data_IF_199646573683
#
_entry.id   IF_199646573683
#
_cell.length_a   1.000
_cell.length_b   1.000
_cell.length_c   1.000
_cell.angle_alpha   90.00
_cell.angle_beta   90.00
_cell.angle_gamma   90.00
#
_symmetry.space_group_name_H-M   'P 1'
#
loop_
_entity.id
_entity.type
_entity.pdbx_description
1 polymer ?
#
# COMPACT_ATOMS: atom_id res chain seq x y z
N UNK A 1 -70.81 -50.07 57.60
CA UNK A 1 -70.45 -50.00 59.01
C UNK A 1 -68.93 -49.81 59.44
N UNK A 2 -69.21 -49.40 60.52
CA UNK A 2 -68.41 -48.86 61.71
C UNK A 2 -66.81 -49.83 61.50
N UNK A 3 -65.58 -48.86 61.88
CA UNK A 3 -65.15 -47.93 62.61
C UNK A 3 -63.51 -47.74 61.84
N UNK A 4 -63.28 -46.68 62.10
CA UNK A 4 -61.73 -46.22 63.15
C UNK A 4 -60.82 -47.46 63.44
N UNK A 5 -59.36 -47.05 63.25
CA UNK A 5 -58.78 -45.84 64.09
C UNK A 5 -57.26 -45.94 63.41
N UNK A 6 -56.47 -44.67 63.31
CA UNK A 6 -55.55 -43.78 64.24
C UNK A 6 -54.13 -44.37 64.28
N UNK A 7 -53.40 -43.98 63.90
CA UNK A 7 -52.66 -42.79 64.70
C UNK A 7 -51.21 -42.04 64.25
N UNK A 8 -51.27 -41.16 63.91
CA UNK A 8 -50.15 -40.26 63.87
C UNK A 8 -48.50 -40.62 63.76
N UNK A 9 -47.74 -40.34 62.75
CA UNK A 9 -46.50 -39.41 63.15
C UNK A 9 -46.32 -38.50 62.25
N UNK A 10 -46.16 -37.34 62.31
CA UNK A 10 -45.96 -35.86 61.48
C UNK A 10 -44.43 -35.64 61.05
N UNK A 11 -44.32 -35.69 59.78
CA UNK A 11 -43.44 -34.60 59.49
C UNK A 11 -43.38 -34.36 58.15
N UNK A 12 -43.40 -33.38 58.18
CA UNK A 12 -42.53 -32.56 56.91
C UNK A 12 -43.45 -32.19 55.45
N UNK A 13 -44.25 -31.13 55.37
CA UNK A 13 -44.50 -30.70 53.71
C UNK A 13 -43.75 -30.14 53.22
N UNK A 14 -43.04 -30.68 52.65
CA UNK A 14 -42.38 -29.85 51.37
C UNK A 14 -42.75 -30.74 49.90
N UNK A 15 -43.92 -29.63 49.32
CA UNK A 15 -44.25 -30.05 47.91
C UNK A 15 -43.13 -29.19 47.14
N UNK A 16 -41.64 -29.67 46.69
CA UNK A 16 -41.17 -29.17 45.64
C UNK A 16 -41.70 -30.29 44.21
N UNK A 17 -42.50 -28.86 43.20
CA UNK A 17 -42.89 -29.14 42.32
C UNK A 17 -41.16 -28.93 41.38
N UNK A 18 -41.11 -30.20 40.64
CA UNK A 18 -39.95 -30.34 39.56
C UNK A 18 -40.65 -29.32 38.20
N UNK A 19 -40.24 -27.80 38.91
CA UNK A 19 -40.61 -27.26 37.34
C UNK A 19 -39.43 -27.28 36.51
N UNK A 20 -39.54 -27.79 35.24
CA UNK A 20 -38.89 -27.60 33.88
C UNK A 20 -37.97 -25.99 33.90
N UNK A 21 -36.21 -26.15 34.52
CA UNK A 21 -36.04 -24.85 34.28
C UNK A 21 -35.84 -24.75 32.28
N UNK A 22 -35.41 -24.05 31.42
CA UNK A 22 -34.91 -24.03 30.19
C UNK A 22 -33.45 -23.37 31.05
N UNK A 23 -32.78 -24.07 30.17
CA UNK A 23 -31.29 -23.51 30.47
C UNK A 23 -31.29 -22.51 29.52
N UNK A 24 -31.06 -21.26 30.23
CA UNK A 24 -29.92 -20.23 30.10
C UNK A 24 -28.95 -20.22 29.12
N UNK A 25 -29.04 -20.30 27.87
CA UNK A 25 -27.88 -20.43 27.06
C UNK A 25 -27.35 -19.21 27.31
N UNK A 26 -26.24 -18.80 28.58
CA UNK A 26 -25.32 -17.75 28.69
C UNK A 26 -24.68 -17.35 27.43
N UNK A 27 -25.26 -16.41 27.34
CA UNK A 27 -24.61 -15.46 26.17
C UNK A 27 -23.35 -14.88 26.91
N UNK A 28 -22.09 -15.89 26.48
CA UNK A 28 -20.85 -15.66 26.30
C UNK A 28 -20.52 -14.61 25.23
N UNK A 29 -20.64 -13.22 25.75
CA UNK A 29 -20.14 -11.93 24.84
C UNK A 29 -18.29 -12.58 24.33
N UNK A 30 -18.52 -13.40 23.76
CA UNK A 30 -17.22 -13.71 22.88
C UNK A 30 -17.31 -13.10 21.55
N UNK A 31 -16.84 -11.39 21.97
CA UNK A 31 -16.95 -10.36 21.06
C UNK A 31 -15.07 -10.65 20.82
N UNK A 32 -14.74 -11.51 20.03
CA UNK A 32 -14.01 -11.64 19.68
C UNK A 32 -13.38 -11.13 18.42
N UNK A 33 -14.17 -10.14 17.79
CA UNK A 33 -13.83 -9.42 16.38
C UNK A 33 -11.92 -9.85 16.64
N UNK A 34 -12.05 -10.62 15.58
CA UNK A 34 -10.83 -10.67 14.68
C UNK A 34 -10.43 -8.79 14.87
N UNK A 35 -9.46 -8.25 15.42
CA UNK A 35 -8.80 -6.85 15.32
C UNK A 35 -8.33 -6.65 13.55
N UNK A 36 -9.58 -6.89 12.59
CA UNK A 36 -8.83 -6.05 11.54
C UNK A 36 -8.30 -4.81 11.63
N UNK A 37 -7.08 -5.20 10.78
CA UNK A 37 -6.64 -4.21 10.46
C UNK A 37 -7.16 -2.56 10.41
N UNK A 38 -7.28 -1.51 11.86
CA UNK A 38 -8.53 -0.85 11.49
C UNK A 38 -7.36 0.48 11.37
N UNK A 39 -7.85 0.87 10.11
CA UNK A 39 -7.04 2.41 9.39
C UNK A 39 -7.54 3.67 10.08
N UNK A 40 -6.70 3.79 10.79
CA UNK A 40 -7.56 5.49 11.46
C UNK A 40 -6.95 6.52 11.09
N UNK A 41 -7.84 7.48 10.65
CA UNK A 41 -7.26 8.74 10.37
C UNK A 41 -6.57 9.55 11.05
N UNK A 42 -5.39 9.74 11.50
CA UNK A 42 -5.18 10.81 12.27
C UNK A 42 -5.00 12.35 11.64
N UNK A 43 -6.01 13.14 11.92
CA UNK A 43 -6.24 14.70 11.14
C UNK A 43 -5.15 15.48 11.88
N UNK A 44 -4.56 15.37 13.09
CA UNK A 44 -3.31 16.23 14.20
C UNK A 44 -2.17 16.29 13.13
N UNK A 45 -1.68 17.43 13.37
CA UNK A 45 -0.08 17.04 13.00
C UNK A 45 0.96 16.37 14.36
N UNK A 46 1.89 15.51 14.03
CA UNK A 46 2.44 14.77 15.02
C UNK A 46 3.56 15.44 15.50
N UNK A 47 3.75 15.87 16.44
CA UNK A 47 4.69 16.49 16.95
C UNK A 47 5.70 15.43 18.27
N UNK A 48 6.93 15.19 17.65
CA UNK A 48 7.78 14.46 18.67
C UNK A 48 9.36 14.63 18.89
N UNK A 49 9.47 14.12 19.42
CA UNK A 49 11.54 13.88 19.57
C UNK A 49 11.77 12.59 18.43
N UNK A 50 12.78 12.30 17.88
CA UNK A 50 12.91 11.03 16.90
C UNK A 50 13.74 9.86 17.68
N UNK A 51 13.42 9.22 18.65
CA UNK A 51 13.90 8.52 19.56
C UNK A 51 15.18 7.61 18.53
N UNK A 52 14.44 7.02 17.19
CA UNK A 52 14.74 5.90 16.64
C UNK A 52 14.71 5.76 15.23
N UNK A 53 15.70 6.17 14.35
CA UNK A 53 15.34 5.58 12.73
C UNK A 53 15.95 4.76 11.86
N UNK A 54 15.12 4.28 11.11
CA UNK A 54 15.55 3.08 9.86
C UNK A 54 14.71 3.81 9.03
N UNK A 55 15.74 3.84 7.92
CA UNK A 55 15.53 3.37 6.43
C UNK A 55 15.19 2.60 5.51
N UNK A 56 14.02 2.02 4.98
CA UNK A 56 13.61 0.82 4.34
C UNK A 56 12.52 0.59 3.38
N UNK A 57 12.18 0.08 2.19
CA UNK A 57 11.26 -0.42 1.20
C UNK A 57 11.01 1.46 0.59
N UNK A 58 11.87 2.50 0.50
CA UNK A 58 11.79 3.38 0.05
C UNK A 58 10.65 4.65 1.08
N UNK A 59 10.90 4.09 2.62
CA UNK A 59 9.84 5.06 3.75
C UNK A 59 11.68 4.94 4.81
N UNK A 60 11.33 6.37 5.51
CA UNK A 60 11.75 5.94 6.77
C UNK A 60 11.26 5.89 7.95
N UNK A 61 11.23 5.44 8.29
CA UNK A 61 10.47 5.01 9.83
C UNK A 61 11.26 5.47 10.82
N UNK A 62 10.04 6.16 11.62
CA UNK A 62 10.60 7.16 12.95
C UNK A 62 10.28 7.07 14.14
N UNK A 63 10.92 6.58 14.97
CA UNK A 63 10.01 6.21 16.40
C UNK A 63 10.16 7.52 17.01
N UNK A 64 8.88 8.17 17.18
CA UNK A 64 8.80 9.14 17.78
C UNK A 64 8.34 9.88 19.40
N UNK A 65 8.66 9.93 19.94
CA UNK A 65 8.70 10.43 21.21
C UNK A 65 7.47 11.64 21.48
N UNK A 66 6.20 11.50 21.63
CA UNK A 66 5.65 12.49 21.93
C UNK A 66 5.18 13.56 23.32
N UNK A 67 5.82 12.89 24.56
CA UNK A 67 6.28 12.94 25.78
C UNK A 67 5.17 12.40 26.68
N UNK A 68 4.08 11.44 25.86
CA UNK A 68 3.22 10.94 26.47
C UNK A 68 3.16 9.09 25.77
N UNK A 69 3.51 8.98 24.78
CA UNK A 69 3.75 7.77 24.46
C UNK A 69 4.74 7.78 23.27
N UNK A 70 5.52 6.57 23.16
CA UNK A 70 6.65 5.88 21.67
C UNK A 70 5.34 5.80 20.72
N UNK A 71 5.84 6.53 19.70
CA UNK A 71 4.92 6.12 18.45
C UNK A 71 5.78 5.85 17.07
N UNK A 72 5.29 4.56 16.15
CA UNK A 72 6.27 4.25 15.20
C UNK A 72 5.17 5.55 13.85
N UNK A 73 6.08 6.21 13.17
CA UNK A 73 5.98 7.01 11.63
C UNK A 73 6.57 6.86 10.69
N UNK A 74 5.89 6.16 10.00
CA UNK A 74 6.02 5.54 8.51
C UNK A 74 6.45 7.05 7.25
N UNK A 75 7.45 7.53 6.63
CA UNK A 75 7.32 8.38 5.85
C UNK A 75 7.69 8.36 4.83
N UNK A 76 8.14 9.26 3.44
CA UNK A 76 8.75 9.02 2.83
C UNK A 76 10.36 9.39 3.07
N UNK A 77 11.00 8.34 1.88
CA UNK A 77 12.71 8.62 2.26
C UNK A 77 13.10 10.27 2.79
N UNK A 78 13.28 10.58 3.75
CA UNK A 78 13.74 11.94 4.41
C UNK A 78 14.91 11.65 5.12
N UNK A 79 15.80 13.08 5.02
CA UNK A 79 16.97 13.23 5.94
C UNK A 79 16.25 13.60 7.53
N UNK A 80 16.40 12.57 8.63
CA UNK A 80 16.27 12.90 10.13
C UNK A 80 17.57 12.54 10.68
N UNK A 81 17.73 12.73 11.96
CA UNK A 81 18.39 11.92 13.10
C UNK A 81 17.86 11.77 14.18
N UNK A 82 18.47 10.80 15.15
CA UNK A 82 18.71 10.80 16.13
C UNK A 82 18.48 11.83 17.20
N UNK A 83 17.46 12.38 17.98
CA UNK A 83 17.31 13.16 18.79
C UNK A 83 16.66 14.79 18.57
N UNK A 84 16.13 14.73 17.09
CA UNK A 84 15.72 15.60 16.30
C UNK A 84 14.13 15.76 16.59
N UNK A 85 13.70 16.98 16.91
CA UNK A 85 12.64 17.23 17.02
C UNK A 85 11.84 17.51 15.87
N UNK A 86 10.78 16.82 15.34
CA UNK A 86 9.72 16.79 13.86
C UNK A 86 8.64 17.04 14.57
N UNK A 87 7.99 17.84 12.97
CA UNK A 87 6.89 17.99 13.17
C UNK A 87 6.18 17.28 12.02
N UNK A 88 5.84 16.00 11.78
CA UNK A 88 5.19 15.21 10.76
C UNK A 88 3.36 15.21 10.45
N UNK A 89 3.17 15.21 9.41
CA UNK A 89 1.93 15.55 9.04
C UNK A 89 1.17 14.79 9.71
N UNK A 90 -0.45 15.21 9.38
CA UNK A 90 -1.37 13.95 9.07
C UNK A 90 -1.11 12.63 8.83
N UNK A 91 -1.83 11.98 9.17
CA UNK A 91 -1.42 10.64 8.71
C UNK A 91 -2.54 9.43 8.83
N UNK A 92 -2.26 8.25 8.05
CA UNK A 92 -2.95 7.22 8.68
C UNK A 92 -2.67 5.90 9.98
N UNK A 93 -3.32 6.21 10.31
CA UNK A 93 -3.04 5.10 11.38
C UNK A 93 -3.28 3.59 11.09
N UNK A 94 -2.40 2.68 11.46
CA UNK A 94 -2.36 1.33 10.96
C UNK A 94 -1.62 0.71 12.13
N UNK A 95 -2.66 -0.48 12.70
CA UNK A 95 -2.14 -1.54 13.88
C UNK A 95 -2.13 -3.08 13.09
N UNK A 96 -0.92 -3.23 13.59
CA UNK A 96 -0.67 -4.94 13.06
C UNK A 96 0.01 -4.91 12.15
N UNK A 97 1.25 -3.46 11.42
CA UNK A 97 1.40 -3.26 10.25
C UNK A 97 3.18 -4.54 10.35
N UNK A 98 3.10 -5.24 9.07
CA UNK A 98 4.42 -5.62 9.26
C UNK A 98 4.94 -4.99 7.54
N UNK A 99 6.34 -5.09 8.36
CA UNK A 99 7.21 -4.75 7.18
C UNK A 99 8.12 -5.79 6.35
N UNK A 100 7.87 -5.77 5.08
CA UNK A 100 8.32 -6.99 4.81
C UNK A 100 9.93 -6.86 4.92
N UNK A 101 10.44 -5.35 4.08
CA UNK A 101 11.65 -5.42 4.27
C UNK A 101 11.98 -4.78 5.63
N UNK A 102 11.67 -4.76 6.33
CA UNK A 102 12.28 -4.37 7.99
C UNK A 102 12.24 -5.96 8.38
N UNK A 103 11.77 -6.74 8.24
CA UNK A 103 11.28 -8.24 8.63
C UNK A 103 10.64 -8.02 10.01
N UNK A 104 9.98 -6.92 10.43
CA UNK A 104 9.38 -6.35 11.55
C UNK A 104 7.71 -5.98 11.90
N UNK A 105 7.36 -6.70 12.87
CA UNK A 105 5.58 -6.13 12.72
C UNK A 105 5.80 -4.92 13.74
N UNK A 106 4.68 -3.84 13.20
CA UNK A 106 5.03 -2.67 14.23
C UNK A 106 2.69 -2.63 14.77
N UNK A 107 3.11 -2.57 16.54
CA UNK A 107 1.65 -2.55 16.87
C UNK A 107 0.69 -1.56 16.31
N UNK A 108 1.24 -0.59 16.40
CA UNK A 108 0.74 0.47 15.79
C UNK A 108 1.76 1.51 15.04
N UNK A 109 1.55 2.03 13.45
CA UNK A 109 2.75 2.98 13.22
C UNK A 109 1.52 3.83 12.09
N UNK A 110 1.85 5.11 11.99
CA UNK A 110 1.12 6.44 11.30
C UNK A 110 2.17 5.89 10.04
N UNK A 111 1.57 6.05 8.91
CA UNK A 111 2.12 6.65 7.54
C UNK A 111 1.74 8.02 7.53
N UNK A 112 2.35 9.10 7.48
CA UNK A 112 2.61 10.33 7.49
C UNK A 112 2.91 10.99 5.83
N UNK A 113 2.66 11.72 5.64
CA UNK A 113 3.29 12.41 4.06
C UNK A 113 4.42 13.33 4.34
N UNK A 114 4.85 13.36 5.46
CA UNK A 114 6.30 13.49 5.58
C UNK A 114 6.11 14.74 6.60
N UNK A 115 7.33 15.95 6.65
CA UNK A 115 7.43 16.92 7.75
C UNK A 115 5.60 17.61 7.40
N UNK A 116 5.40 18.17 8.76
CA UNK A 116 3.97 19.18 8.24
C UNK A 116 4.75 20.32 7.86
N UNK A 117 3.69 20.99 6.73
CA UNK A 117 3.91 22.28 6.18
C UNK A 117 2.95 23.06 6.39
N UNK A 118 2.71 23.67 7.09
CA UNK A 118 1.35 25.21 7.07
C UNK A 118 0.48 24.63 6.74
N UNK A 119 -0.85 25.24 7.06
CA UNK A 119 -1.98 24.22 6.27
C UNK A 119 -2.22 25.06 4.74
N UNK A 120 -2.22 24.21 3.51
CA UNK A 120 -2.08 24.18 2.33
C UNK A 120 -0.91 24.09 1.72
N UNK A 121 0.16 22.94 2.02
CA UNK A 121 1.22 22.08 1.83
C UNK A 121 0.92 20.15 1.19
N UNK A 122 0.12 20.92 0.28
CA UNK A 122 0.40 19.23 -0.22
C UNK A 122 1.52 18.75 -0.64
N UNK A 123 1.91 17.41 -0.84
CA UNK A 123 3.23 16.39 -1.19
C UNK A 123 4.59 17.24 -1.45
N UNK A 124 5.54 17.67 -1.52
CA UNK A 124 6.57 18.06 -1.99
C UNK A 124 6.92 17.57 -3.67
N UNK A 125 6.37 19.05 -4.86
CA UNK A 125 6.94 18.54 -5.79
C UNK A 125 8.47 18.61 -5.47
N UNK A 126 9.20 17.88 -5.78
CA UNK A 126 10.34 18.01 -5.90
C UNK A 126 10.38 17.79 -7.66
N UNK A 127 10.95 18.82 -8.68
CA UNK A 127 11.77 20.30 -8.75
C UNK A 127 12.28 20.44 -9.59
N UNK A 128 11.83 21.24 -10.33
CA UNK A 128 12.81 22.26 -11.31
C UNK A 128 11.40 23.86 -10.73
N UNK A 129 12.71 24.48 -10.48
CA UNK A 129 13.06 26.02 -10.52
C UNK A 129 12.90 26.28 -11.54
N UNK A 130 11.33 26.70 -11.98
CA UNK A 130 11.71 28.01 -12.66
C UNK A 130 12.81 29.17 -13.28
N UNK A 131 13.23 28.96 -14.48
CA UNK A 131 12.95 30.78 -15.41
C UNK A 131 13.62 30.31 -16.28
N UNK A 132 13.36 30.58 -17.56
CA UNK A 132 13.55 31.82 -18.10
C UNK A 132 12.12 31.10 -19.71
N UNK A 133 11.76 31.93 -20.30
CA UNK A 133 11.41 31.78 -21.60
C UNK A 133 12.08 32.78 -22.52
N UNK A 134 11.52 33.00 -23.88
CA UNK A 134 12.72 32.36 -24.95
C UNK A 134 12.99 33.59 -25.35
N UNK A 135 14.57 33.36 -25.88
CA UNK A 135 15.52 34.11 -27.20
C UNK A 135 16.41 34.28 -26.55
N UNK A 136 17.90 34.02 -27.48
CA UNK A 136 19.09 34.64 -27.78
C UNK A 136 20.63 33.99 -27.43
N UNK A 137 20.85 33.20 -27.89
CA UNK A 137 22.05 32.38 -27.46
C UNK A 137 23.69 33.80 -27.44
N UNK A 138 24.55 33.20 -26.75
CA UNK A 138 25.85 32.46 -27.44
C UNK A 138 26.58 31.36 -27.22
N UNK A 139 26.94 30.28 -27.78
CA UNK A 139 27.88 29.69 -27.55
C UNK A 139 29.30 30.18 -27.84
N UNK A 140 30.44 29.63 -27.41
CA UNK A 140 31.02 29.64 -28.07
C UNK A 140 32.44 28.38 -28.58
N UNK A 141 32.65 28.42 -29.63
CA UNK A 141 32.66 27.48 -30.79
C UNK A 141 33.86 26.16 -30.53
N UNK A 142 33.04 25.08 -31.23
CA UNK A 142 34.23 24.13 -31.88
C UNK A 142 35.45 23.78 -31.89
N UNK A 143 35.78 23.22 -32.03
CA UNK A 143 36.98 22.19 -32.95
C UNK A 143 36.32 20.44 -32.06
N UNK A 144 35.94 19.88 -32.60
CA UNK A 144 36.35 19.12 -34.40
C UNK A 144 37.55 17.72 -34.53
N UNK A 145 36.86 16.57 -34.54
CA UNK A 145 37.27 15.50 -34.79
C UNK A 145 38.47 14.55 -34.89
N UNK A 146 38.29 13.31 -34.40
CA UNK A 146 39.09 12.24 -35.15
C UNK A 146 38.55 10.72 -35.07
N UNK A 147 37.94 10.47 -35.76
CA UNK A 147 37.99 8.68 -36.03
C UNK A 147 37.67 7.87 -35.40
N UNK A 148 36.57 6.90 -35.77
CA UNK A 148 36.60 5.64 -35.14
C UNK A 148 37.80 4.50 -35.69
N UNK A 149 37.99 3.01 -35.46
CA UNK A 149 37.38 2.38 -34.99
C UNK A 149 37.23 1.38 -33.73
N UNK A 150 36.07 0.69 -33.71
CA UNK A 150 36.15 -0.78 -32.67
C UNK A 150 37.43 -1.38 -32.01
N UNK A 151 37.39 -1.02 -30.23
CA UNK A 151 37.36 -2.86 -30.02
C UNK A 151 38.14 -3.19 -28.77
N UNK A 152 37.16 -3.23 -27.44
CA UNK A 152 37.46 -3.88 -26.32
C UNK A 152 37.43 -2.96 -25.12
N UNK A 153 36.39 -3.21 -24.45
CA UNK A 153 36.34 -2.55 -22.81
C UNK A 153 35.36 -3.79 -22.52
N UNK A 154 36.24 -4.24 -21.28
CA UNK A 154 35.95 -5.64 -20.39
C UNK A 154 34.57 -5.41 -19.67
N UNK A 155 33.35 -5.59 -19.65
CA UNK A 155 32.38 -5.78 -19.45
C UNK A 155 32.81 -5.19 -17.75
N UNK A 156 31.57 -4.55 -17.66
CA UNK A 156 31.26 -4.00 -16.10
C UNK A 156 29.40 -3.69 -16.21
N UNK A 157 29.20 -4.69 -15.71
CA UNK A 157 27.11 -5.18 -15.55
C UNK A 157 26.44 -3.44 -15.59
N UNK A 158 26.00 -3.38 -17.32
CA UNK A 158 24.68 -2.96 -17.03
C UNK A 158 23.65 -3.32 -16.05
N UNK A 159 23.41 -1.97 -15.11
CA UNK A 159 22.22 -2.42 -14.47
C UNK A 159 21.22 -3.29 -15.08
N UNK A 160 20.38 -4.14 -14.62
CA UNK A 160 19.29 -5.18 -14.59
C UNK A 160 17.91 -4.42 -14.94
N UNK A 161 17.84 -3.90 -16.33
CA UNK A 161 17.12 -3.46 -17.19
C UNK A 161 16.04 -4.75 -17.36
N UNK A 162 14.75 -4.51 -16.48
CA UNK A 162 14.10 -5.16 -16.70
C UNK A 162 13.07 -5.36 -18.22
N UNK A 163 13.63 -5.42 -19.13
CA UNK A 163 13.37 -5.50 -20.32
C UNK A 163 12.66 -6.75 -20.65
N UNK A 164 11.18 -7.04 -20.14
CA UNK A 164 10.28 -7.57 -20.29
C UNK A 164 9.75 -7.93 -21.94
N UNK A 165 10.32 -9.19 -22.25
CA UNK A 165 9.59 -8.85 -23.54
C UNK A 165 8.07 -8.50 -24.10
N UNK A 166 7.10 -8.02 -24.58
CA UNK A 166 6.01 -7.98 -25.00
C UNK A 166 4.85 -8.99 -24.61
N UNK A 167 4.13 -8.94 -24.06
CA UNK A 167 2.95 -9.95 -24.18
C UNK A 167 2.87 -10.50 -25.64
N UNK A 168 2.45 -11.64 -26.10
CA UNK A 168 1.78 -11.92 -27.28
C UNK A 168 0.28 -11.84 -27.42
N UNK A 169 -0.13 -11.71 -28.71
CA UNK A 169 -1.71 -11.38 -29.05
C UNK A 169 -1.87 -10.22 -29.42
N UNK A 170 -3.59 -10.18 -29.90
CA UNK A 170 -3.57 -8.70 -30.81
C UNK A 170 -4.12 -7.65 -29.78
N UNK A 171 -4.20 -7.93 -28.68
CA UNK A 171 -4.78 -7.18 -27.61
C UNK A 171 -3.46 -6.94 -26.76
N UNK A 172 -1.92 -7.42 -27.08
CA UNK A 172 -1.14 -6.93 -26.00
C UNK A 172 -0.46 -5.96 -26.36
N UNK A 173 -0.24 -5.19 -24.95
CA UNK A 173 0.93 -3.86 -25.12
C UNK A 173 1.83 -3.41 -24.07
N UNK A 174 2.92 -3.19 -24.45
CA UNK A 174 3.37 -3.15 -23.33
C UNK A 174 3.27 -1.45 -22.62
N UNK A 175 3.69 -1.03 -21.40
CA UNK A 175 3.25 -0.12 -20.37
C UNK A 175 3.36 1.13 -21.14
N UNK A 176 4.94 1.44 -21.40
CA UNK A 176 4.80 2.42 -22.20
C UNK A 176 3.29 2.56 -23.43
N UNK A 177 3.31 1.60 -24.14
CA UNK A 177 2.40 1.60 -24.98
C UNK A 177 0.53 1.99 -24.14
N UNK A 178 0.00 1.34 -23.16
CA UNK A 178 -0.26 1.84 -22.27
C UNK A 178 -0.79 3.00 -21.74
N UNK A 179 0.00 3.78 -21.78
CA UNK A 179 -0.44 5.31 -21.04
C UNK A 179 0.13 6.13 -22.54
N UNK A 180 0.75 5.50 -23.80
CA UNK A 180 0.97 6.51 -24.95
C UNK A 180 -0.93 6.26 -25.50
N UNK A 181 -1.30 5.34 -25.46
CA UNK A 181 -2.68 4.72 -26.18
C UNK A 181 -3.47 4.92 -25.09
N UNK A 182 -3.90 5.59 -23.88
CA UNK A 182 -4.85 4.97 -22.89
C UNK A 182 -6.51 5.62 -23.04
N UNK A 183 -6.15 6.58 -24.05
CA UNK A 183 -7.50 7.01 -24.84
C UNK A 183 -7.86 5.88 -25.39
N UNK A 184 -7.07 5.35 -26.17
CA UNK A 184 -8.02 4.43 -26.96
C UNK A 184 -8.36 3.34 -26.43
N UNK A 185 -7.70 3.11 -25.34
CA UNK A 185 -7.79 1.50 -24.90
C UNK A 185 -8.81 1.84 -23.54
N UNK A 186 -9.20 2.71 -23.22
CA UNK A 186 -10.26 2.84 -22.24
C UNK A 186 -11.73 1.78 -22.48
N UNK A 187 -11.99 1.28 -21.46
CA UNK A 187 -12.66 0.41 -21.20
C UNK A 187 -12.53 -0.91 -22.17
N UNK A 188 -11.40 -1.16 -22.61
CA UNK A 188 -10.99 -2.44 -23.56
C UNK A 188 -10.33 -3.62 -22.74
N UNK A 189 -10.55 -4.83 -22.83
CA UNK A 189 -9.86 -5.61 -22.73
C UNK A 189 -8.34 -5.79 -23.06
N UNK A 190 -6.88 -5.83 -22.44
CA UNK A 190 -5.65 -5.81 -22.76
C UNK A 190 -5.12 -6.55 -22.19
N UNK A 191 -3.99 -7.05 -22.79
CA UNK A 191 -2.83 -8.05 -22.30
C UNK A 191 -1.20 -6.95 -21.66
N UNK A 192 -0.74 -7.65 -20.84
CA UNK A 192 0.19 -6.94 -20.69
C UNK A 192 1.20 -7.94 -19.65
N UNK A 193 2.89 -8.09 -19.79
CA UNK A 193 3.64 -9.16 -19.67
C UNK A 193 4.40 -7.74 -18.69
N UNK A 194 4.70 -8.03 -17.31
CA UNK A 194 5.92 -7.71 -16.79
C UNK A 194 6.37 -8.05 -15.61
N UNK A 195 7.19 -7.50 -15.10
CA UNK A 195 7.65 -7.56 -13.67
C UNK A 195 6.76 -7.46 -12.32
N UNK A 196 6.51 -8.43 -11.61
CA UNK A 196 5.60 -7.54 -10.30
C UNK A 196 6.61 -7.35 -9.06
N UNK A 197 6.72 -5.96 -9.53
CA UNK A 197 7.56 -5.30 -8.33
C UNK A 197 6.74 -4.92 -6.61
N UNK A 198 5.62 -5.11 -6.77
CA UNK A 198 4.79 -4.46 -5.37
C UNK A 198 3.96 -5.43 -5.11
N UNK A 199 3.05 -5.89 -4.69
CA UNK A 199 1.85 -6.51 -4.25
C UNK A 199 1.27 -5.94 -2.65
N UNK A 200 0.11 -5.04 -3.07
CA UNK A 200 -0.48 -5.26 -1.64
C UNK A 200 -1.91 -5.90 -2.01
N UNK A 201 -2.25 -6.69 -0.49
CA UNK A 201 -3.11 -7.85 -0.88
C UNK A 201 -4.48 -6.76 0.39
N UNK A 202 -5.65 -7.60 -0.35
CA UNK A 202 -6.65 -7.03 0.80
C UNK A 202 -7.11 -5.47 1.33
N UNK A 203 -7.08 -4.59 -0.19
CA UNK A 203 -7.03 -3.35 0.47
C UNK A 203 -8.35 -2.70 -0.97
N UNK A 204 -9.46 -2.74 -0.36
CA UNK A 204 -10.52 -2.57 -0.69
C UNK A 204 -11.05 -3.57 -1.48
N UNK A 205 -10.94 -4.69 -0.33
CA UNK A 205 -12.19 -6.07 -1.20
C UNK A 205 -11.00 -6.63 -2.42
N UNK A 206 -9.88 -6.08 -2.56
CA UNK A 206 -8.60 -6.44 -3.80
C UNK A 206 -7.31 -6.54 -3.97
N UNK A 207 -6.47 -7.04 -4.68
CA UNK A 207 -5.58 -6.97 -4.61
C UNK A 207 -4.47 -5.80 -5.44
N UNK A 208 -4.09 -5.05 -4.99
CA UNK A 208 -3.67 -3.99 -6.01
C UNK A 208 -1.58 -4.45 -6.16
N UNK A 209 -1.64 -4.65 -7.77
CA UNK A 209 -0.44 -5.12 -7.93
C UNK A 209 0.35 -4.23 -8.99
N UNK A 210 1.89 -4.00 -8.52
CA UNK A 210 2.46 -3.27 -9.37
C UNK A 210 3.36 -3.90 -10.22
N UNK A 211 3.08 -3.48 -11.52
CA UNK A 211 4.21 -4.27 -12.88
C UNK A 211 4.70 -3.05 -13.69
N UNK A 212 5.91 -3.74 -13.99
CA UNK A 212 6.93 -3.28 -14.46
C UNK A 212 7.81 -4.16 -15.92
N UNK A 213 7.82 -3.50 -16.72
CA UNK A 213 7.86 -3.99 -18.20
C UNK A 213 9.26 -3.36 -18.76
N UNK A 214 9.92 -2.25 -17.75
CA UNK A 214 11.14 -1.77 -18.62
C UNK A 214 11.17 -0.77 -19.75
N UNK A 215 9.56 -0.58 -20.16
CA UNK A 215 9.07 0.36 -21.51
C UNK A 215 8.72 1.62 -20.98
N UNK A 216 8.07 1.75 -19.97
CA UNK A 216 7.86 3.08 -19.52
C UNK A 216 9.22 4.22 -19.03
N UNK A 217 8.50 5.44 -18.65
CA UNK A 217 9.51 6.59 -18.33
C UNK A 217 9.22 6.70 -16.88
N UNK A 218 10.09 6.67 -16.00
CA UNK A 218 10.76 6.87 -14.52
C UNK A 218 10.04 8.40 -14.59
N UNK A 219 10.59 9.29 -15.01
CA UNK A 219 10.81 10.98 -14.52
C UNK A 219 9.30 11.13 -15.28
N UNK A 220 8.37 10.20 -16.03
CA UNK A 220 6.81 10.80 -16.11
C UNK A 220 6.21 9.87 -14.98
N UNK A 221 6.49 9.28 -14.70
CA UNK A 221 5.54 7.67 -13.66
C UNK A 221 4.82 7.31 -14.79
N UNK A 222 5.04 6.83 -15.82
CA UNK A 222 4.58 5.65 -16.69
C UNK A 222 5.63 4.80 -17.08
N UNK A 223 6.17 4.05 -15.97
CA UNK A 223 7.35 2.97 -15.58
C UNK A 223 6.28 1.73 -15.28
N UNK A 224 5.54 2.14 -14.28
CA UNK A 224 4.71 1.53 -13.70
C UNK A 224 3.44 1.60 -14.14
N UNK A 225 2.72 0.50 -14.07
CA UNK A 225 1.70 0.11 -14.39
C UNK A 225 0.57 -0.91 -13.02
N UNK A 226 -0.35 -0.18 -12.41
CA UNK A 226 -1.21 -0.30 -11.17
C UNK A 226 -2.46 -1.09 -11.88
N UNK A 227 -2.35 -2.11 -11.15
CA UNK A 227 -3.41 -4.13 -11.63
C UNK A 227 -4.54 -4.01 -10.16
N UNK A 228 -5.67 -4.23 -10.90
CA UNK A 228 -6.08 -4.82 -9.68
C UNK A 228 -6.84 -6.19 -9.79
N UNK A 229 -7.02 -6.94 -9.03
CA UNK A 229 -7.50 -8.19 -9.28
C UNK A 229 -7.66 -9.12 -7.78
N UNK A 230 -8.03 -10.09 -7.86
CA UNK A 230 -8.74 -11.20 -6.84
C UNK A 230 -7.54 -11.85 -6.43
N UNK A 231 -6.69 -12.92 -7.20
CA UNK A 231 -5.72 -13.11 -7.36
C UNK A 231 -4.41 -12.38 -7.38
N UNK A 232 -3.26 -12.40 -6.46
CA UNK A 232 -2.04 -11.97 -6.45
C UNK A 232 -0.79 -12.95 -7.08
N UNK A 233 -0.20 -12.67 -7.92
CA UNK A 233 1.13 -13.04 -8.25
C UNK A 233 2.11 -12.68 -7.19
N UNK A 234 3.34 -13.54 -7.33
CA UNK A 234 4.46 -13.33 -6.27
C UNK A 234 5.07 -12.11 -6.64
N UNK A 235 5.90 -11.12 -5.61
CA UNK A 235 6.95 -10.60 -6.27
C UNK A 235 8.23 -10.87 -6.54
N UNK A 236 8.26 -10.15 -7.51
CA UNK A 236 9.52 -10.96 -8.37
C UNK A 236 9.25 -11.19 -9.71
N UNK A 237 8.13 -11.88 -10.01
CA UNK A 237 7.59 -13.22 -10.66
C UNK A 237 7.45 -11.85 -12.11
N UNK A 238 7.55 -12.86 -13.81
CA UNK A 238 7.09 -12.68 -14.38
C UNK A 238 5.60 -12.50 -15.04
N UNK A 239 4.96 -12.35 -15.15
CA UNK A 239 3.43 -12.43 -15.51
C UNK A 239 3.03 -11.89 -16.46
N UNK A 240 2.08 -12.86 -16.99
CA UNK A 240 1.04 -11.84 -18.02
C UNK A 240 -0.22 -11.87 -17.65
N UNK A 241 -0.33 -10.57 -17.73
CA UNK A 241 -1.96 -9.94 -16.94
C UNK A 241 -2.50 -9.75 -17.93
N UNK A 242 -3.94 -10.44 -17.83
CA UNK A 242 -4.90 -9.85 -18.53
C UNK A 242 -6.14 -9.06 -17.99
N UNK A 243 -6.52 -8.14 -18.67
CA UNK A 243 -7.83 -6.91 -18.10
C UNK A 243 -8.68 -5.79 -18.66
N UNK A 244 -9.19 -5.01 -17.87
CA UNK A 244 -9.86 -4.32 -18.69
C UNK A 244 -9.21 -2.69 -18.48
N UNK A 245 -8.12 -1.66 -19.17
CA UNK A 245 -7.76 -0.91 -19.09
C UNK A 245 -8.97 0.03 -18.81
N UNK A 246 -8.50 1.00 -17.34
CA UNK A 246 -9.14 2.01 -17.24
C UNK A 246 -8.41 3.50 -17.11
N UNK A 247 -8.88 4.40 -17.68
CA UNK A 247 -8.05 6.35 -17.53
C UNK A 247 -8.71 6.52 -16.48
N UNK A 248 -7.73 7.78 -15.82
CA UNK A 248 -8.22 8.56 -15.02
C UNK A 248 -9.34 8.06 -13.62
N UNK A 249 -8.84 6.91 -13.49
CA UNK A 249 -10.27 6.23 -12.54
C UNK A 249 -9.42 6.75 -10.89
N UNK A 250 -10.81 7.59 -10.49
CA UNK A 250 -10.54 7.68 -8.86
C UNK A 250 -11.48 6.77 -7.99
N UNK A 251 -10.61 6.07 -7.15
CA UNK A 251 -10.92 5.13 -5.87
C UNK A 251 -11.50 6.50 -4.51
N UNK A 252 -11.51 7.31 -5.09
CA UNK A 252 -11.64 8.65 -4.23
C UNK A 252 -10.72 8.48 -2.71
N UNK A 253 -10.17 9.52 -1.56
CA UNK A 253 -9.93 9.36 -0.54
C UNK A 253 -8.13 10.09 -1.11
N UNK A 254 -7.91 10.39 -2.42
CA UNK A 254 -6.18 10.99 -3.12
C UNK A 254 -6.17 9.50 -3.80
N UNK A 255 -6.82 8.49 -4.13
CA UNK A 255 -6.17 7.11 -5.30
C UNK A 255 -6.78 7.79 -6.38
N UNK A 256 -6.32 8.15 -7.43
CA UNK A 256 -6.39 8.49 -8.28
C UNK A 256 -5.17 8.16 -9.71
N UNK A 257 -5.77 7.48 -10.45
CA UNK A 257 -4.80 6.45 -11.05
C UNK A 257 -4.81 7.13 -12.91
N UNK A 258 -3.98 7.40 -13.43
CA UNK A 258 -4.08 7.80 -14.70
C UNK A 258 -4.58 6.67 -15.81
N UNK A 259 -3.90 5.37 -15.78
CA UNK A 259 -3.77 4.50 -16.09
C UNK A 259 -4.13 3.01 -15.11
N UNK A 260 -5.14 2.20 -14.90
CA UNK A 260 -5.27 1.19 -14.25
C UNK A 260 -5.76 -0.11 -15.21
N UNK A 261 -5.05 -1.47 -14.39
CA UNK A 261 -5.63 -2.01 -15.12
C UNK A 261 -6.70 -3.02 -14.23
N UNK A 262 -8.13 -3.21 -14.73
CA UNK A 262 -9.37 -3.80 -13.30
C UNK A 262 -9.33 -4.95 -14.38
N UNK A 263 -9.91 -5.86 -12.98
CA UNK A 263 -10.58 -7.55 -13.32
C UNK A 263 -9.47 -8.61 -14.09
N UNK A 264 -8.38 -8.22 -13.27
CA UNK A 264 -6.89 -8.47 -14.06
C UNK A 264 -7.31 -10.53 -13.54
N UNK A 265 -6.74 -11.47 -14.82
CA UNK A 265 -6.17 -12.35 -14.71
C UNK A 265 -4.90 -12.84 -14.98
N UNK A 266 -4.26 -13.18 -14.18
CA UNK A 266 -2.34 -13.75 -14.31
C UNK A 266 -2.23 -15.28 -15.08
N UNK A 267 -1.37 -15.40 -15.64
CA UNK A 267 -0.90 -16.35 -16.57
C UNK A 267 0.32 -16.68 -16.41
#
# INVERSE_FOLDING_TARGET
MKMKVSLYVKIGLVLMVFMLAPLSVGAFPSNKAAQGQSAQQVNAPIHGKIVETMDSGGYTYVLLDTGSEKLWVATPTMKVSVGQVVDLSQGIEMAGFTSNTLKRTFDRIIFSSGKAAAPGAGMPKAGMKEKCAPGNCPMPPEMAAKKMPHSGSPALEKAAVVAVEKASGANAFTIGELYAQKDKLDAKKVRVRGKVVKVSQNIMKRNWIHLQDGTGDAAKGTYDLTITSENAPKVGEVVVAEGILHQNKDFGAGYRYKVILEETTFQ
#
